data_IF_274021024961
#
_entry.id   IF_274021024961
#
_cell.length_a   1.000
_cell.length_b   1.000
_cell.length_c   1.000
_cell.angle_alpha   90.00
_cell.angle_beta   90.00
_cell.angle_gamma   90.00
#
_symmetry.space_group_name_H-M   'P 1'
#
loop_
_entity.id
_entity.type
_entity.pdbx_description
1 polymer ?
#
# COMPACT_ATOMS: atom_id res chain seq x y z
N UNK A 1 1.54 8.57 25.20
CA UNK A 1 0.59 7.07 24.53
C UNK A 1 1.56 6.74 23.18
N UNK A 2 2.25 5.97 23.80
CA UNK A 2 3.23 5.64 21.82
C UNK A 2 1.83 5.43 21.21
N UNK A 3 1.00 5.88 20.16
CA UNK A 3 0.35 5.26 19.11
C UNK A 3 1.08 4.44 18.27
N UNK A 4 0.74 2.82 18.84
CA UNK A 4 1.61 1.95 18.15
C UNK A 4 1.46 2.09 16.47
N UNK A 5 2.15 2.57 15.61
CA UNK A 5 1.94 2.76 14.20
C UNK A 5 1.78 1.18 13.76
N UNK A 6 0.70 1.18 13.03
CA UNK A 6 0.12 0.17 12.58
C UNK A 6 1.46 0.02 11.21
N UNK A 7 2.13 -1.02 11.31
CA UNK A 7 2.86 -1.82 10.18
C UNK A 7 1.61 -2.55 8.56
N UNK A 8 1.90 -2.15 7.75
CA UNK A 8 1.37 -2.86 6.75
C UNK A 8 2.17 -3.48 5.85
N UNK A 9 3.39 -3.36 6.10
CA UNK A 9 4.23 -4.48 5.47
C UNK A 9 3.83 -5.82 5.36
N UNK A 10 3.30 -6.77 6.53
CA UNK A 10 2.61 -7.84 6.39
C UNK A 10 1.87 -7.81 5.20
N UNK A 11 0.43 -6.95 5.28
CA UNK A 11 -0.48 -7.06 4.73
C UNK A 11 -0.24 -6.95 3.12
N UNK A 12 0.84 -6.04 2.99
CA UNK A 12 1.56 -5.98 1.63
C UNK A 12 1.86 -7.38 1.06
N UNK A 13 3.08 -7.59 1.69
CA UNK A 13 3.23 -9.43 1.74
C UNK A 13 2.34 -9.90 1.32
N UNK A 14 1.31 -10.47 2.09
CA UNK A 14 -0.27 -11.00 1.99
C UNK A 14 -0.79 -10.89 0.57
N UNK A 15 -0.89 -9.88 0.28
CA UNK A 15 -1.11 -9.30 -1.32
C UNK A 15 -0.16 -9.58 -1.89
N UNK A 16 0.83 -9.71 -2.22
CA UNK A 16 1.92 -10.19 -3.45
C UNK A 16 1.79 -11.42 -3.05
N UNK A 17 1.64 -12.49 -2.30
CA UNK A 17 1.38 -13.82 -2.30
C UNK A 17 0.31 -14.36 -2.79
N UNK A 18 -0.77 -13.58 -2.83
CA UNK A 18 -2.38 -13.55 -3.30
C UNK A 18 -1.82 -13.30 -5.03
N UNK A 19 -1.65 -12.31 -5.19
CA UNK A 19 -1.40 -11.94 -6.53
C UNK A 19 -0.65 -12.95 -7.44
N UNK A 20 0.92 -13.64 -6.66
CA UNK A 20 1.82 -14.19 -7.48
C UNK A 20 2.51 -13.96 -8.21
N UNK A 21 2.30 -12.54 -8.38
CA UNK A 21 3.52 -11.47 -9.29
C UNK A 21 4.56 -10.66 -8.31
N UNK A 22 5.76 -10.12 -9.33
CA UNK A 22 6.04 -9.52 -8.55
C UNK A 22 6.49 -7.90 -9.25
N UNK A 23 5.48 -7.92 -10.05
CA UNK A 23 4.78 -6.23 -10.01
C UNK A 23 3.65 -6.33 -10.30
N UNK A 24 2.71 -5.43 -9.43
CA UNK A 24 1.30 -5.72 -9.92
C UNK A 24 0.92 -3.85 -9.06
N UNK A 25 -0.08 -3.52 -10.05
CA UNK A 25 -1.23 -2.36 -9.55
C UNK A 25 -2.15 -2.79 -8.38
N UNK A 26 -2.42 -2.03 -7.04
CA UNK A 26 -3.13 -2.52 -6.27
C UNK A 26 -3.63 -1.40 -5.50
N UNK A 27 -5.13 -1.31 -4.84
CA UNK A 27 -5.95 -0.16 -4.12
C UNK A 27 -5.53 -0.54 -2.27
N UNK A 28 -5.90 0.13 -1.98
CA UNK A 28 -5.30 0.24 -0.21
C UNK A 28 -6.52 -1.05 -0.19
N UNK A 29 -8.25 -0.80 -0.59
CA UNK A 29 -8.93 -1.79 -0.32
C UNK A 29 -8.16 -3.58 -0.44
N UNK A 30 -7.66 -3.57 -1.55
CA UNK A 30 -7.06 -5.15 -1.61
C UNK A 30 -6.02 -5.41 -0.56
N UNK A 31 -5.95 -4.48 0.14
CA UNK A 31 -4.71 -5.38 1.93
C UNK A 31 -5.53 -5.79 2.40
N UNK A 32 -6.80 -5.55 2.40
CA UNK A 32 -7.95 -6.47 3.25
C UNK A 32 -8.99 -7.34 2.76
N UNK A 33 -8.88 -8.08 3.59
CA UNK A 33 -10.49 -9.01 3.03
C UNK A 33 -11.48 -8.51 3.12
N UNK A 34 -12.58 -8.42 1.90
CA UNK A 34 -14.23 -7.85 2.05
C UNK A 34 -14.93 -7.78 3.32
N UNK A 35 -14.96 -8.72 4.09
CA UNK A 35 -15.51 -8.76 5.37
C UNK A 35 -15.02 -7.62 6.17
N UNK A 36 -14.13 -7.49 6.17
CA UNK A 36 -12.64 -6.44 7.43
C UNK A 36 -12.83 -5.24 6.50
N UNK A 37 -12.57 -4.96 5.48
CA UNK A 37 -13.03 -3.74 4.48
C UNK A 37 -14.11 -3.32 5.28
N UNK A 38 -15.61 -4.40 4.92
CA UNK A 38 -16.81 -3.97 4.88
C UNK A 38 -17.10 -3.47 6.55
N UNK A 39 -16.39 -4.02 7.34
CA UNK A 39 -16.59 -3.68 8.77
C UNK A 39 -16.05 -2.92 9.12
N UNK A 40 -15.10 -1.43 8.41
CA UNK A 40 -14.05 -0.59 8.58
C UNK A 40 -15.17 0.43 8.44
N UNK A 41 -15.21 1.35 9.14
CA UNK A 41 -16.29 2.74 9.45
C UNK A 41 -15.57 3.86 7.92
N UNK A 42 -15.94 4.47 7.27
CA UNK A 42 -15.37 5.46 6.24
C UNK A 42 -13.89 6.14 6.81
N UNK A 43 -14.31 6.80 8.22
CA UNK A 43 -13.59 7.68 8.80
C UNK A 43 -12.19 6.64 9.33
N UNK A 44 -12.37 5.45 9.60
CA UNK A 44 -11.31 4.41 9.51
C UNK A 44 -10.38 4.15 8.67
N UNK A 45 -10.95 3.84 7.51
CA UNK A 45 -10.84 3.69 6.35
C UNK A 45 -9.80 4.79 6.11
N UNK A 46 -10.26 6.81 6.06
CA UNK A 46 -9.49 7.53 5.76
C UNK A 46 -8.24 7.75 6.25
N UNK A 47 -8.41 7.56 7.49
CA UNK A 47 -7.32 7.24 8.46
C UNK A 47 -6.43 6.02 8.36
N UNK A 48 -6.67 5.14 8.01
CA UNK A 48 -5.66 4.04 7.47
C UNK A 48 -5.09 4.37 6.58
N UNK A 49 -5.28 4.40 5.42
CA UNK A 49 -4.82 5.01 4.23
C UNK A 49 -3.71 5.98 4.11
N UNK A 50 -4.15 7.51 5.07
CA UNK A 50 -3.61 8.11 5.29
C UNK A 50 -2.58 7.94 5.70
N UNK A 51 -2.50 6.71 7.11
CA UNK A 51 -0.93 6.15 7.91
C UNK A 51 -0.37 5.10 6.58
N UNK A 52 -1.04 4.71 5.59
CA UNK A 52 -0.18 3.70 5.15
C UNK A 52 0.90 4.85 3.94
N UNK A 53 -0.05 5.82 3.60
CA UNK A 53 1.13 7.07 2.54
C UNK A 53 1.80 7.38 3.24
N UNK A 54 1.67 8.20 4.64
CA UNK A 54 2.44 8.58 5.65
C UNK A 54 3.95 7.30 5.46
N UNK A 55 3.91 6.20 5.67
CA UNK A 55 4.78 5.20 5.77
C UNK A 55 5.68 4.62 4.54
N UNK A 56 4.69 4.50 3.53
CA UNK A 56 5.15 3.97 2.20
C UNK A 56 6.15 3.76 2.12
N UNK A 57 6.79 5.42 2.34
CA UNK A 57 8.57 5.04 1.91
C UNK A 57 8.78 4.13 2.70
N UNK A 58 8.45 3.48 3.87
CA UNK A 58 9.29 2.53 4.84
C UNK A 58 8.91 1.03 4.31
N UNK A 59 8.11 1.51 3.64
CA UNK A 59 7.32 -0.23 2.86
C UNK A 59 8.05 -0.42 1.69
N UNK A 60 9.40 -1.67 1.44
CA UNK A 60 9.52 -1.82 0.39
C UNK A 60 9.15 -2.16 -0.74
N UNK A 61 9.44 -2.21 -2.13
CA UNK A 61 9.03 -2.13 -3.02
C UNK A 61 7.83 -1.54 -3.52
N UNK A 62 6.68 -0.49 -2.57
CA UNK A 62 5.62 -0.08 -3.55
C UNK A 62 6.21 1.42 -3.59
N UNK A 63 5.61 2.02 -4.62
CA UNK A 63 5.34 3.00 -4.81
C UNK A 63 4.07 3.78 -5.50
N UNK A 64 3.93 4.58 -5.34
CA UNK A 64 2.92 5.45 -5.89
C UNK A 64 3.04 5.84 -7.59
N UNK A 65 2.10 5.80 -8.17
CA UNK A 65 2.11 6.04 -9.89
C UNK A 65 2.18 7.21 -9.79
N UNK A 66 2.82 7.89 -10.72
CA UNK A 66 3.46 9.19 -11.16
C UNK A 66 2.03 10.23 -11.24
N UNK A 67 1.49 10.16 -10.28
CA UNK A 67 0.18 11.31 -10.46
C UNK A 67 1.05 12.62 -9.56
N UNK A 68 0.95 14.07 -10.12
CA UNK A 68 1.86 15.17 -9.88
C UNK A 68 1.99 15.03 -8.57
N UNK A 69 2.71 15.83 -7.57
CA UNK A 69 2.87 16.23 -6.58
C UNK A 69 1.57 17.00 -5.55
N UNK A 70 0.96 17.77 -6.50
CA UNK A 70 -0.45 18.14 -6.06
C UNK A 70 -1.61 17.66 -5.85
N UNK A 71 -1.40 16.57 -6.60
CA UNK A 71 -2.89 15.26 -6.60
C UNK A 71 -3.25 14.66 -5.95
N UNK A 72 -2.13 14.18 -4.85
CA UNK A 72 -2.76 13.24 -4.13
C UNK A 72 -2.83 13.91 -2.97
N UNK A 73 -2.66 14.73 -2.42
CA UNK A 73 -3.54 15.74 -1.00
C UNK A 73 -5.08 15.62 -1.22
N UNK A 74 -5.51 15.60 -2.47
CA UNK A 74 -7.05 15.64 -2.16
C UNK A 74 -7.65 14.28 -3.01
N UNK A 75 -6.78 13.29 -3.30
CA UNK A 75 -7.35 11.91 -3.87
C UNK A 75 -7.18 10.66 -2.60
N UNK A 76 -7.30 11.06 -1.24
CA UNK A 76 -7.46 10.22 -0.60
C UNK A 76 -8.15 8.72 -0.73
N UNK A 77 -8.80 8.97 -2.03
CA UNK A 77 -10.10 7.86 -2.13
C UNK A 77 -9.75 7.17 -3.42
N UNK A 78 -9.53 5.87 -3.52
CA UNK A 78 -9.55 5.52 -4.96
C UNK A 78 -7.83 5.46 -5.38
N UNK A 79 -7.11 5.41 -4.78
CA UNK A 79 -5.75 5.49 -5.38
C UNK A 79 -5.54 4.25 -5.88
N UNK A 80 -4.90 3.82 -6.60
CA UNK A 80 -3.94 2.95 -7.08
C UNK A 80 -2.37 3.22 -6.91
N UNK A 81 -2.01 1.69 -6.15
CA UNK A 81 -0.17 2.20 -6.09
C UNK A 81 0.19 0.80 -6.38
N UNK A 82 1.08 0.92 -6.82
CA UNK A 82 2.46 -0.02 -7.69
C UNK A 82 3.37 -0.64 -7.00
N UNK A 83 3.14 -2.03 -6.45
CA UNK A 83 4.70 -2.91 -5.92
C UNK A 83 5.16 -3.75 -6.90
N UNK A 84 6.48 -3.03 -6.97
CA UNK A 84 7.32 -3.52 -7.59
C UNK A 84 8.72 -4.35 -7.21
N UNK A 85 8.72 -5.81 -6.77
CA UNK A 85 9.98 -6.32 -6.74
C UNK A 85 10.87 -6.19 -7.40
N UNK A 86 11.98 -5.33 -7.48
CA UNK A 86 13.14 -5.31 -8.12
C UNK A 86 13.95 -6.48 -7.91
N UNK A 87 13.76 -7.78 -9.06
CA UNK A 87 14.96 -9.00 -8.98
C UNK A 87 16.25 -8.24 -9.06
N UNK A 88 17.11 -8.36 -8.21
CA UNK A 88 18.49 -8.37 -8.60
C UNK A 88 18.51 -9.35 -8.97
N UNK A 89 18.70 -9.18 -10.22
CA UNK A 89 19.16 -9.74 -11.60
C UNK A 89 20.75 -9.13 -12.16
N UNK A 90 20.83 -8.16 -10.84
CA UNK A 90 22.64 -7.99 -11.24
C UNK A 90 23.55 -8.78 -10.75
N UNK A 91 23.63 -9.36 -12.27
CA UNK A 91 24.65 -10.48 -12.44
C UNK A 91 25.90 -9.88 -11.34
N UNK A 92 26.11 -10.88 -10.51
CA UNK A 92 27.72 -10.86 -9.46
C UNK A 92 28.60 -10.46 -10.90
N UNK A 93 29.34 -9.95 -11.12
CA UNK A 93 30.38 -9.67 -11.81
C UNK A 93 31.87 -9.93 -11.65
#
# INVERSE_FOLDING_TARGET
>A
MSVIAKDFSPLVQALRQKVGRTSFSFRFEDLFTKEEWLNMSVKERTRQEREFIARMDHIPNIRMPFSSEEGYKFKLYNQEYQYNEVKNNFKSL
#
